data_IF_841261783249
#
_entry.id   IF_841261783249
#
_cell.length_a   1.000
_cell.length_b   1.000
_cell.length_c   1.000
_cell.angle_alpha   90.00
_cell.angle_beta   90.00
_cell.angle_gamma   90.00
#
_symmetry.space_group_name_H-M   'P 1'
#
loop_
_entity.id
_entity.type
_entity.pdbx_description
1 polymer ?
#
# COMPACT_ATOMS: atom_id res chain seq x y z
N UNK A 1 -66.20 40.18 -32.10
CA UNK A 1 -64.55 39.69 -31.83
C UNK A 1 -64.15 40.04 -30.76
N UNK A 2 -63.88 38.59 -30.20
CA UNK A 2 -63.25 38.31 -29.06
C UNK A 2 -62.13 37.85 -29.37
N UNK A 3 -61.19 38.07 -28.96
CA UNK A 3 -59.41 37.44 -28.81
C UNK A 3 -59.37 36.56 -27.60
N UNK A 4 -58.89 35.51 -27.88
CA UNK A 4 -58.57 34.81 -26.77
C UNK A 4 -56.99 35.06 -26.52
N UNK A 5 -56.76 35.32 -25.67
CA UNK A 5 -55.01 35.07 -24.48
C UNK A 5 -54.76 33.84 -24.24
N UNK A 6 -53.66 32.80 -24.65
CA UNK A 6 -53.41 31.50 -24.38
C UNK A 6 -52.07 32.39 -23.34
N UNK A 7 -52.24 31.83 -21.99
CA UNK A 7 -51.37 32.05 -21.00
C UNK A 7 -50.33 30.54 -21.61
N UNK A 8 -48.99 31.05 -21.63
CA UNK A 8 -47.46 30.33 -21.55
C UNK A 8 -47.58 30.32 -19.90
N UNK A 9 -47.18 29.45 -19.49
CA UNK A 9 -46.47 29.34 -18.17
C UNK A 9 -45.00 28.35 -18.45
N UNK A 10 -43.76 29.57 -18.81
CA UNK A 10 -42.53 28.94 -18.63
C UNK A 10 -42.28 28.23 -17.36
N UNK A 11 -41.65 26.58 -17.29
CA UNK A 11 -40.86 26.42 -15.59
C UNK A 11 -39.38 26.50 -16.22
N UNK A 12 -38.70 27.41 -15.65
CA UNK A 12 -37.41 27.19 -15.26
C UNK A 12 -37.17 26.32 -13.93
N UNK A 13 -36.16 25.56 -14.75
CA UNK A 13 -35.55 24.47 -14.00
C UNK A 13 -34.20 24.91 -13.69
N UNK A 14 -33.80 25.05 -12.33
CA UNK A 14 -32.19 25.92 -12.08
C UNK A 14 -31.61 24.49 -11.50
N UNK A 15 -30.83 23.92 -12.20
CA UNK A 15 -29.81 23.00 -11.68
C UNK A 15 -28.74 24.09 -11.28
N UNK A 16 -28.56 23.47 -10.11
CA UNK A 16 -27.54 24.34 -9.63
C UNK A 16 -26.21 22.79 -8.89
N UNK A 17 -25.48 23.25 -9.49
CA UNK A 17 -24.27 22.23 -9.68
C UNK A 17 -23.02 23.11 -8.65
N UNK A 18 -23.30 22.43 -7.64
CA UNK A 18 -22.31 22.63 -6.74
C UNK A 18 -21.12 22.47 -7.25
N UNK A 19 -20.08 22.66 -7.98
CA UNK A 19 -18.98 22.36 -7.99
C UNK A 19 -18.58 22.75 -7.20
N UNK A 20 -17.92 21.36 -6.08
CA UNK A 20 -17.09 21.68 -5.05
C UNK A 20 -15.45 22.13 -5.88
N UNK A 21 -14.92 22.94 -5.67
CA UNK A 21 -13.59 23.75 -5.47
C UNK A 21 -12.94 22.98 -4.40
N UNK A 22 -12.76 21.65 -4.83
CA UNK A 22 -11.57 20.87 -4.07
C UNK A 22 -10.38 21.48 -3.99
N UNK A 23 -9.50 22.48 -3.25
CA UNK A 23 -8.47 23.37 -3.31
C UNK A 23 -7.39 22.06 -2.99
N UNK A 24 -6.66 22.00 -4.28
CA UNK A 24 -5.62 20.70 -4.08
C UNK A 24 -4.31 21.15 -2.92
N UNK A 25 -4.84 20.71 -1.75
CA UNK A 25 -3.33 20.56 -0.71
C UNK A 25 -2.80 19.41 -1.16
N UNK A 26 -1.60 19.42 -1.63
CA UNK A 26 -0.52 18.76 -1.39
C UNK A 26 -0.85 17.92 -0.32
N UNK A 27 -0.86 16.78 0.13
CA UNK A 27 -0.98 16.40 1.51
C UNK A 27 0.27 16.55 2.05
N UNK A 28 -0.26 17.83 3.28
CA UNK A 28 1.14 17.55 3.95
C UNK A 28 1.30 16.16 4.45
N UNK A 29 2.94 16.00 5.13
CA UNK A 29 3.28 14.56 5.87
C UNK A 29 2.15 14.36 7.20
N UNK A 30 1.67 13.08 6.63
CA UNK A 30 0.90 12.67 8.06
C UNK A 30 1.49 11.43 8.99
N UNK A 31 0.96 11.08 9.81
CA UNK A 31 2.10 10.61 11.13
C UNK A 31 0.69 10.29 12.14
N UNK A 32 0.83 8.70 12.36
CA UNK A 32 -0.09 7.96 13.41
C UNK A 32 0.81 7.60 14.48
N UNK A 33 1.35 8.58 15.30
CA UNK A 33 2.36 8.35 16.29
C UNK A 33 1.66 7.44 18.15
N UNK A 34 0.29 7.05 17.86
CA UNK A 34 -0.37 6.43 19.15
C UNK A 34 -1.53 5.17 18.32
N UNK A 35 -0.99 4.69 17.18
CA UNK A 35 -1.50 4.00 16.69
C UNK A 35 -2.88 4.49 15.64
N UNK A 36 -3.78 3.72 15.60
CA UNK A 36 -4.75 4.01 14.50
C UNK A 36 -6.38 4.23 14.91
N UNK A 37 -6.43 4.27 16.25
CA UNK A 37 -7.72 4.50 16.18
C UNK A 37 -8.34 5.68 15.98
N UNK A 38 -7.91 6.94 16.08
CA UNK A 38 -8.25 8.32 14.99
C UNK A 38 -8.05 8.59 14.30
N UNK A 39 -7.79 7.52 13.35
CA UNK A 39 -6.74 7.65 12.00
C UNK A 39 -8.45 8.30 10.72
N UNK A 40 -8.96 7.43 11.14
CA UNK A 40 -10.16 7.17 9.84
C UNK A 40 -10.08 6.85 9.15
N UNK A 41 -9.32 5.63 8.92
CA UNK A 41 -8.69 5.09 7.64
C UNK A 41 -10.44 4.36 7.03
N UNK A 42 -10.20 4.35 5.67
CA UNK A 42 -10.56 3.69 5.12
C UNK A 42 -10.62 2.11 4.63
N UNK A 43 -11.24 1.36 5.92
CA UNK A 43 -11.28 -0.38 5.72
C UNK A 43 -11.66 -1.17 4.82
N UNK A 44 -11.28 -2.01 4.83
CA UNK A 44 -12.22 -3.43 3.64
C UNK A 44 -12.14 -4.53 4.18
N UNK A 45 -12.41 -5.87 3.82
CA UNK A 45 -12.76 -6.97 3.96
C UNK A 45 -12.47 -7.14 5.80
N UNK A 46 -11.36 -7.75 5.60
CA UNK A 46 -11.47 -8.48 7.36
C UNK A 46 -10.36 -7.34 8.20
N UNK A 47 -9.91 -6.14 7.88
CA UNK A 47 -9.34 -5.42 8.20
C UNK A 47 -10.31 -4.44 9.64
N UNK A 48 -9.68 -4.16 10.93
CA UNK A 48 -10.20 -3.76 12.15
C UNK A 48 -8.89 -2.97 12.86
N UNK A 49 -9.69 -1.93 13.33
CA UNK A 49 -8.38 -1.19 14.16
C UNK A 49 -8.88 -1.75 16.02
N UNK A 50 -8.05 -2.72 16.11
CA UNK A 50 -8.38 -2.75 17.93
C UNK A 50 -8.68 -1.79 18.68
N UNK A 51 -8.92 -2.18 20.09
CA UNK A 51 -9.63 -1.38 20.87
C UNK A 51 -7.83 -0.65 21.30
N UNK A 52 -6.83 -1.25 20.92
CA UNK A 52 -5.53 -0.93 21.43
C UNK A 52 -4.92 0.26 20.94
N UNK A 53 -5.51 0.23 19.39
CA UNK A 53 -5.18 1.17 18.45
C UNK A 53 -4.16 0.76 17.51
N UNK A 54 -3.97 -0.73 17.72
CA UNK A 54 -3.62 -1.80 16.25
C UNK A 54 -4.28 -1.40 15.25
N UNK A 55 -3.95 -1.75 14.08
CA UNK A 55 -4.45 -2.00 12.85
C UNK A 55 -3.97 -3.32 12.57
N UNK A 56 -5.19 -4.36 12.52
CA UNK A 56 -5.18 -5.46 12.47
C UNK A 56 -5.98 -6.04 11.27
N UNK A 57 -4.70 -6.37 9.75
CA UNK A 57 -5.58 -6.76 8.56
C UNK A 57 -6.05 -7.75 8.45
N UNK A 58 -5.35 -8.70 9.17
CA UNK A 58 -6.12 -10.17 9.17
C UNK A 58 -5.99 -10.70 10.30
N UNK A 59 -6.43 -11.53 10.83
CA UNK A 59 -6.41 -13.06 11.71
C UNK A 59 -6.37 -13.83 11.77
N UNK A 60 -6.35 -15.06 12.44
CA UNK A 60 -5.69 -16.78 11.83
C UNK A 60 -6.87 -17.50 11.38
N UNK A 61 -8.38 -16.51 10.41
CA UNK A 61 -9.52 -17.55 9.95
C UNK A 61 -8.71 -17.55 8.58
N UNK A 62 -9.01 -18.42 7.67
CA UNK A 62 -8.59 -19.11 6.64
C UNK A 62 -9.18 -17.81 5.50
N UNK A 63 -8.43 -17.75 4.54
CA UNK A 63 -8.69 -17.27 3.42
C UNK A 63 -9.10 -15.61 3.18
N UNK A 64 -8.99 -14.98 4.29
CA UNK A 64 -8.96 -13.48 4.38
C UNK A 64 -8.00 -12.60 3.72
N UNK A 65 -9.23 -11.59 3.29
CA UNK A 65 -8.42 -10.10 3.00
C UNK A 65 -8.57 -9.23 3.42
N UNK A 66 -7.91 -8.20 3.70
CA UNK A 66 -8.33 -6.95 4.60
C UNK A 66 -7.53 -5.69 4.41
N UNK A 67 -7.85 -4.45 3.78
CA UNK A 67 -6.94 -3.50 3.75
C UNK A 67 -7.43 -2.04 4.20
N UNK A 68 -6.35 -1.14 4.45
CA UNK A 68 -6.69 0.23 4.91
C UNK A 68 -6.15 1.04 4.57
N UNK A 69 -6.91 2.07 3.60
CA UNK A 69 -6.23 3.33 3.24
C UNK A 69 -6.65 4.42 3.86
N UNK A 70 -5.19 5.31 3.32
CA UNK A 70 -5.28 6.57 4.20
C UNK A 70 -7.08 7.49 3.39
N UNK A 71 -7.05 8.13 4.47
CA UNK A 71 -8.74 8.64 4.13
C UNK A 71 -8.77 9.58 3.18
N UNK A 72 -7.88 10.49 2.23
CA UNK A 72 -7.55 11.60 1.53
C UNK A 72 -6.51 10.77 0.51
N UNK A 73 -7.17 10.93 -0.81
CA UNK A 73 -6.47 10.56 -1.89
C UNK A 73 -5.33 11.47 -1.75
N UNK A 74 -3.81 11.14 -2.37
CA UNK A 74 -2.59 11.85 -2.48
C UNK A 74 -2.58 12.22 -3.85
N UNK A 75 -2.32 13.32 -4.36
CA UNK A 75 -2.40 13.90 -5.68
C UNK A 75 -0.69 13.47 -6.16
N UNK A 76 -0.92 12.56 -6.91
CA UNK A 76 1.09 12.50 -7.91
C UNK A 76 0.38 12.97 -9.05
N UNK A 77 -0.37 13.94 -9.57
CA UNK A 77 -0.35 14.73 -11.04
C UNK A 77 0.92 15.62 -11.09
N UNK A 78 1.70 15.72 -12.01
CA UNK A 78 3.00 16.22 -12.33
C UNK A 78 2.26 17.52 -13.76
N UNK A 79 1.35 17.32 -14.09
CA UNK A 79 0.85 17.99 -15.02
C UNK A 79 1.26 19.41 -14.92
N UNK A 80 2.28 20.34 -14.22
CA UNK A 80 2.54 21.11 -14.52
C UNK A 80 3.76 21.64 -14.89
N UNK A 81 3.73 22.79 -15.95
CA UNK A 81 4.57 23.28 -16.98
C UNK A 81 6.28 23.16 -15.70
N UNK A 82 6.73 22.72 -14.88
CA UNK A 82 7.42 21.76 -14.67
C UNK A 82 7.39 20.70 -13.76
N UNK A 83 7.79 19.39 -14.76
CA UNK A 83 7.73 17.99 -14.20
C UNK A 83 8.81 17.86 -13.16
N UNK A 84 7.80 18.53 -12.32
CA UNK A 84 8.48 18.02 -10.57
C UNK A 84 8.43 16.46 -10.78
N UNK A 85 9.78 15.46 -10.85
CA UNK A 85 9.63 14.57 -10.28
C UNK A 85 9.33 14.21 -8.89
N UNK A 86 7.82 13.55 -8.42
CA UNK A 86 7.56 12.98 -7.54
C UNK A 86 8.24 12.32 -6.71
N UNK A 87 8.42 12.31 -5.17
CA UNK A 87 9.13 12.19 -4.43
C UNK A 87 8.37 11.73 -3.10
N UNK A 88 8.42 10.54 -3.02
CA UNK A 88 7.90 9.99 -1.37
C UNK A 88 8.84 9.91 -0.90
N UNK A 89 8.29 9.43 0.75
CA UNK A 89 9.00 8.49 1.69
C UNK A 89 7.76 7.76 2.98
N UNK A 90 8.14 6.56 3.39
CA UNK A 90 6.43 5.94 3.90
C UNK A 90 7.48 5.42 5.11
N UNK A 91 7.01 5.50 6.14
CA UNK A 91 7.77 4.58 7.62
C UNK A 91 6.85 3.88 8.37
N UNK A 92 6.57 2.32 8.63
CA UNK A 92 6.00 1.83 9.28
C UNK A 92 6.54 0.59 10.29
N UNK A 93 5.82 0.44 11.00
CA UNK A 93 6.05 -0.89 11.79
C UNK A 93 5.00 -1.99 11.88
N UNK A 94 5.35 -3.06 11.35
CA UNK A 94 4.54 -4.11 11.35
C UNK A 94 4.96 -5.39 12.11
N UNK A 95 3.96 -6.50 12.35
CA UNK A 95 4.16 -7.71 12.72
C UNK A 95 3.46 -8.44 12.34
N UNK A 96 3.93 -9.97 11.55
CA UNK A 96 3.53 -10.93 10.92
C UNK A 96 3.24 -12.20 12.06
N UNK A 97 2.32 -12.11 13.26
CA UNK A 97 2.23 -13.76 13.87
C UNK A 97 1.63 -14.94 13.54
N UNK A 98 2.10 -15.55 13.38
CA UNK A 98 1.56 -17.04 13.08
C UNK A 98 0.51 -17.72 13.88
N UNK A 99 0.04 -18.76 13.20
CA UNK A 99 -1.02 -19.49 14.04
C UNK A 99 0.03 -20.54 14.70
N UNK A 100 -0.44 -21.17 15.87
CA UNK A 100 0.17 -21.95 16.94
C UNK A 100 0.22 -23.07 15.67
N UNK A 101 1.44 -23.86 15.88
CA UNK A 101 1.89 -24.74 14.80
C UNK A 101 2.66 -24.54 13.56
N UNK A 102 3.04 -23.34 13.18
CA UNK A 102 3.59 -22.56 12.38
C UNK A 102 2.95 -22.40 11.19
N UNK A 103 1.84 -22.73 11.43
CA UNK A 103 0.73 -22.38 9.56
C UNK A 103 0.77 -20.81 9.88
N UNK A 104 1.38 -20.30 8.61
CA UNK A 104 1.57 -18.32 8.45
C UNK A 104 0.62 -18.35 6.91
N UNK A 105 0.79 -17.42 6.41
CA UNK A 105 0.42 -16.72 4.90
C UNK A 105 -0.77 -15.61 5.15
N UNK A 106 -0.53 -15.19 3.79
CA UNK A 106 0.31 -14.76 2.77
C UNK A 106 1.38 -14.25 2.93
N UNK A 107 1.19 -13.22 3.23
CA UNK A 107 2.10 -11.37 3.21
C UNK A 107 1.04 -10.53 3.88
N UNK A 108 1.97 -9.14 3.38
CA UNK A 108 1.35 -7.95 3.60
C UNK A 108 1.98 -6.78 2.72
N UNK A 109 1.31 -6.50 2.41
CA UNK A 109 1.96 -5.52 1.11
C UNK A 109 1.95 -3.64 1.78
N UNK A 110 2.79 -2.98 1.14
CA UNK A 110 1.86 -1.12 1.00
C UNK A 110 1.68 -0.90 -0.89
N UNK A 111 0.66 -0.07 -0.72
CA UNK A 111 0.13 -0.26 -1.85
C UNK A 111 -0.33 1.11 -1.85
N UNK A 112 0.22 1.96 -3.13
CA UNK A 112 -0.22 2.78 -3.68
C UNK A 112 -0.78 2.40 -4.80
N UNK A 113 -2.52 2.74 -5.11
CA UNK A 113 -3.82 2.47 -6.05
C UNK A 113 -4.55 3.65 -6.18
N UNK A 114 -4.73 3.49 -7.70
CA UNK A 114 -5.85 4.61 -8.05
C UNK A 114 -7.27 4.08 -7.41
N UNK A 115 -7.70 2.77 -7.06
CA UNK A 115 -8.89 2.78 -6.47
C UNK A 115 -8.50 2.04 -4.81
N UNK A 116 -9.34 2.99 -4.01
CA UNK A 116 -9.86 1.41 -2.57
C UNK A 116 -10.81 0.21 -2.46
N UNK A 117 -11.45 -0.13 -3.99
CA UNK A 117 -11.78 -1.19 -4.37
C UNK A 117 -11.00 -2.55 -4.55
N UNK A 118 -11.33 -3.52 -3.59
CA UNK A 118 -10.49 -4.25 -4.19
C UNK A 118 -11.60 -5.60 -3.91
N UNK A 119 -12.74 -5.28 -4.21
CA UNK A 119 -14.00 -6.35 -3.59
C UNK A 119 -13.63 -7.81 -4.37
N UNK A 120 -12.71 -7.60 -5.64
CA UNK A 120 -12.77 -8.60 -6.78
C UNK A 120 -11.98 -9.55 -6.71
N UNK A 121 -10.65 -9.06 -5.43
CA UNK A 121 -9.57 -9.89 -5.24
C UNK A 121 -9.27 -10.98 -4.27
N UNK A 122 -8.36 -11.76 -5.09
CA UNK A 122 -8.58 -12.99 -3.90
C UNK A 122 -7.57 -12.79 -3.20
N UNK A 123 -7.84 -14.06 -1.82
CA UNK A 123 -6.71 -14.23 -0.87
C UNK A 123 -5.37 -14.95 -1.63
N UNK A 124 -4.50 -15.34 -0.46
CA UNK A 124 -3.66 -16.42 -0.67
C UNK A 124 -2.45 -15.89 -1.69
N UNK A 125 -2.10 -16.52 -2.40
CA UNK A 125 -0.90 -15.60 -3.49
C UNK A 125 -1.49 -14.76 -3.85
N UNK A 126 -2.43 -13.99 -3.93
CA UNK A 126 -2.65 -12.99 -4.93
C UNK A 126 -2.84 -11.11 -3.83
N UNK A 127 -2.68 -11.48 -2.50
CA UNK A 127 -2.18 -10.62 -1.16
C UNK A 127 -3.51 -9.71 -1.21
N UNK A 128 -4.60 -10.52 -1.62
CA UNK A 128 -6.07 -8.76 -1.79
C UNK A 128 -6.25 -8.02 -2.77
N UNK A 129 -4.78 -7.81 -3.40
CA UNK A 129 -4.88 -7.05 -4.90
C UNK A 129 -5.34 -7.23 -6.28
N UNK A 130 -5.09 -8.36 -6.43
CA UNK A 130 -5.66 -8.92 -7.92
C UNK A 130 -6.36 -10.46 -7.84
N UNK A 131 -7.04 -10.86 -9.03
CA UNK A 131 -7.21 -12.16 -9.01
C UNK A 131 -6.36 -12.62 -10.07
N UNK A 132 -7.02 -14.02 -10.22
CA UNK A 132 -6.52 -14.63 -11.29
C UNK A 132 -6.36 -14.05 -12.81
N UNK A 133 -7.36 -14.14 -12.84
CA UNK A 133 -7.92 -12.80 -14.27
C UNK A 133 -7.14 -11.45 -14.35
N UNK A 134 -7.11 -10.58 -13.31
CA UNK A 134 -6.75 -9.66 -13.06
C UNK A 134 -5.15 -9.17 -12.95
N UNK A 135 -4.66 -10.71 -12.82
CA UNK A 135 -2.92 -10.34 -12.18
C UNK A 135 -2.18 -9.79 -13.17
N UNK A 136 -1.52 -8.77 -13.57
CA UNK A 136 -0.94 -8.17 -14.18
C UNK A 136 -1.40 -7.08 -15.41
N UNK A 137 -2.41 -7.15 -15.07
CA UNK A 137 -3.34 -5.95 -15.47
C UNK A 137 -3.35 -4.55 -15.59
N UNK A 138 -2.73 -4.01 -16.70
CA UNK A 138 -2.05 -2.50 -16.47
C UNK A 138 -3.36 -1.75 -16.33
N UNK A 139 -4.10 -2.31 -16.61
CA UNK A 139 -6.13 -1.13 -15.86
C UNK A 139 -5.56 -1.06 -14.43
N UNK A 140 -5.28 -2.28 -13.64
CA UNK A 140 -5.12 -2.27 -12.14
C UNK A 140 -4.37 -1.14 -11.72
N UNK A 141 -3.92 -0.57 -12.19
CA UNK A 141 -3.00 1.17 -11.77
C UNK A 141 -2.38 0.76 -10.40
N UNK A 142 -2.26 0.24 -9.90
CA UNK A 142 -1.32 0.06 -8.56
C UNK A 142 0.07 -0.14 -8.85
N UNK A 143 1.07 0.32 -7.99
CA UNK A 143 2.25 -0.37 -7.03
C UNK A 143 2.35 -0.75 -5.52
N UNK A 144 2.66 -1.54 -5.33
CA UNK A 144 3.42 -2.45 -4.26
C UNK A 144 4.38 -2.62 -4.14
N UNK A 145 4.94 -3.04 -2.48
CA UNK A 145 5.55 -3.09 -1.88
C UNK A 145 5.22 -4.30 -1.30
N UNK A 146 5.81 -5.83 -1.37
CA UNK A 146 5.23 -6.99 -0.70
C UNK A 146 6.04 -7.31 0.28
N UNK A 147 5.79 -8.02 1.41
CA UNK A 147 6.23 -8.50 2.28
C UNK A 147 6.19 -9.85 2.31
N UNK A 148 6.34 -11.24 1.25
CA UNK A 148 5.85 -12.28 1.03
C UNK A 148 6.77 -13.56 2.51
N UNK A 149 5.85 -14.11 2.82
CA UNK A 149 6.09 -15.32 3.71
C UNK A 149 5.72 -16.75 3.33
N UNK A 150 5.66 -16.97 1.84
CA UNK A 150 4.97 -18.36 1.49
C UNK A 150 5.92 -18.34 -0.10
N UNK A 151 6.32 -19.27 -0.02
CA UNK A 151 7.49 -19.49 -1.62
C UNK A 151 5.89 -20.35 -2.44
N UNK A 152 5.10 -19.60 -3.67
CA UNK A 152 4.85 -19.48 -4.69
C UNK A 152 5.33 -19.68 -5.86
N UNK A 153 5.22 -20.96 -6.54
CA UNK A 153 5.93 -21.30 -7.66
C UNK A 153 5.35 -20.07 -9.17
N UNK A 154 3.77 -20.54 -8.99
CA UNK A 154 3.15 -20.03 -9.64
C UNK A 154 3.29 -18.64 -9.82
N UNK A 155 3.81 -17.83 -9.08
CA UNK A 155 3.74 -16.08 -8.83
C UNK A 155 5.51 -15.56 -9.19
N UNK A 156 6.64 -16.63 -9.54
CA UNK A 156 7.89 -16.81 -9.55
C UNK A 156 8.16 -16.23 -8.77
N UNK A 157 8.38 -16.81 -6.88
CA UNK A 157 8.77 -15.93 -6.02
C UNK A 157 10.18 -16.57 -5.97
N UNK A 158 10.72 -16.57 -5.52
CA UNK A 158 12.67 -16.51 -5.10
C UNK A 158 12.44 -17.51 -3.81
N UNK A 159 12.15 -17.03 -2.89
CA UNK A 159 11.86 -17.96 -1.88
C UNK A 159 10.67 -17.52 -1.25
N UNK A 160 10.21 -18.44 -0.07
CA UNK A 160 9.30 -18.31 1.08
C UNK A 160 9.42 -17.10 1.92
N UNK A 161 10.18 -16.25 2.05
CA UNK A 161 10.32 -14.92 2.88
C UNK A 161 11.32 -14.16 2.24
N UNK A 162 10.54 -13.14 1.32
CA UNK A 162 11.19 -11.73 0.74
C UNK A 162 10.56 -10.77 0.52
N UNK A 163 10.86 -9.85 -0.12
CA UNK A 163 10.51 -8.27 -0.57
C UNK A 163 10.69 -8.13 -1.66
N UNK A 164 9.50 -7.84 -2.22
CA UNK A 164 9.37 -7.69 -3.28
C UNK A 164 8.50 -6.38 -3.95
N UNK A 165 8.84 -5.71 -5.67
CA UNK A 165 8.25 -4.46 -5.81
C UNK A 165 7.48 -5.20 -7.16
N UNK A 166 5.73 -4.68 -7.16
CA UNK A 166 4.90 -5.03 -7.85
C UNK A 166 4.45 -4.32 -8.44
N UNK A 167 4.12 -3.94 -10.04
CA UNK A 167 2.89 -3.52 -10.91
C UNK A 167 2.14 -4.18 -11.42
N UNK A 168 0.87 -3.80 -10.98
CA UNK A 168 -0.43 -4.11 -11.55
C UNK A 168 -0.33 -5.72 -11.09
N UNK A 169 0.32 -6.35 -10.69
CA UNK A 169 0.07 -7.92 -10.27
C UNK A 169 0.79 -8.32 -8.98
N UNK A 170 0.65 -9.67 -8.93
CA UNK A 170 1.55 -10.17 -7.65
C UNK A 170 2.72 -10.86 -8.03
N UNK A 171 3.14 -11.07 -9.32
CA UNK A 171 4.22 -11.45 -9.86
C UNK A 171 5.31 -10.27 -9.70
N UNK A 172 6.27 -10.10 -8.89
CA UNK A 172 7.19 -9.14 -8.52
C UNK A 172 8.03 -8.76 -9.76
N UNK A 173 8.49 -7.52 -10.30
CA UNK A 173 8.92 -6.69 -10.96
C UNK A 173 10.67 -6.91 -10.62
N UNK A 174 10.94 -6.74 -9.29
CA UNK A 174 12.07 -7.09 -8.58
C UNK A 174 11.74 -7.63 -7.19
N UNK A 175 12.71 -8.89 -7.17
CA UNK A 175 12.13 -9.75 -5.33
C UNK A 175 13.97 -9.98 -4.74
N UNK A 176 13.65 -9.88 -3.15
CA UNK A 176 14.98 -9.92 -2.80
C UNK A 176 14.91 -10.80 -1.54
N UNK A 177 15.62 -12.04 -1.34
CA UNK A 177 15.58 -12.40 0.09
C UNK A 177 15.20 -11.45 1.44
N UNK A 178 14.24 -11.32 2.04
CA UNK A 178 13.75 -10.77 3.31
C UNK A 178 15.49 -10.70 4.23
N UNK A 179 16.19 -9.69 4.71
CA UNK A 179 17.27 -9.51 5.49
C UNK A 179 17.80 -7.84 5.79
N UNK A 180 18.64 -8.06 6.96
CA UNK A 180 18.94 -6.61 7.19
C UNK A 180 20.68 -6.67 7.32
N UNK A 181 21.01 -5.44 7.05
CA UNK A 181 22.69 -5.31 7.60
C UNK A 181 22.68 -5.06 8.73
N UNK A 182 23.17 -6.05 9.68
CA UNK A 182 24.01 -5.83 10.99
C UNK A 182 25.04 -5.24 10.97
N UNK A 183 25.37 -3.83 11.82
CA UNK A 183 26.77 -3.18 11.85
C UNK A 183 27.32 -3.87 12.57
N UNK A 184 27.12 -4.71 13.95
CA UNK A 184 27.81 -5.56 14.71
C UNK A 184 28.41 -6.57 14.14
N UNK A 185 27.94 -7.53 13.47
CA UNK A 185 28.20 -8.57 12.86
C UNK A 185 28.47 -7.70 11.00
N UNK A 186 28.72 -6.52 10.78
CA UNK A 186 29.19 -6.13 9.59
C UNK A 186 28.59 -6.94 7.87
N UNK A 187 27.17 -7.41 8.19
CA UNK A 187 26.94 -8.27 7.38
C UNK A 187 25.04 -8.04 7.50
N UNK A 188 24.71 -8.62 6.52
CA UNK A 188 23.38 -9.07 6.09
C UNK A 188 22.95 -9.94 6.94
N UNK A 189 22.00 -10.11 7.57
CA UNK A 189 21.27 -10.91 8.10
C UNK A 189 19.67 -11.21 7.89
N UNK A 190 19.40 -12.73 8.33
CA UNK A 190 18.39 -12.75 7.45
C UNK A 190 17.01 -12.19 8.59
N UNK A 191 16.38 -11.85 7.63
CA UNK A 191 15.41 -11.50 8.77
C UNK A 191 13.89 -12.61 8.12
N UNK A 192 13.38 -13.39 9.09
CA UNK A 192 11.79 -13.94 8.91
C UNK A 192 11.12 -12.99 9.20
N UNK A 193 10.41 -12.80 8.13
CA UNK A 193 9.36 -11.50 8.77
C UNK A 193 7.91 -12.29 9.15
N UNK A 194 8.02 -13.28 9.51
CA UNK A 194 6.89 -14.51 9.90
C UNK A 194 7.17 -14.83 11.75
N UNK A 195 7.85 -14.02 11.89
CA UNK A 195 8.66 -14.36 13.89
C UNK A 195 8.00 -13.93 14.82
N UNK A 196 6.65 -13.31 14.01
CA UNK A 196 6.06 -12.40 15.21
C UNK A 196 6.23 -11.20 16.38
N UNK A 197 7.73 -10.91 15.80
CA UNK A 197 8.35 -9.58 16.38
C UNK A 197 8.18 -8.25 15.48
N UNK A 198 8.07 -7.27 15.91
CA UNK A 198 7.55 -5.66 15.39
C UNK A 198 8.84 -6.00 13.99
N UNK A 199 8.76 -5.49 12.94
CA UNK A 199 10.03 -4.82 12.00
C UNK A 199 9.26 -4.00 11.58
N UNK A 200 10.35 -2.52 11.51
CA UNK A 200 10.25 -1.30 10.91
C UNK A 200 10.79 -1.42 9.28
N UNK A 201 10.06 -0.65 8.89
CA UNK A 201 10.26 -0.79 6.90
C UNK A 201 10.23 1.06 6.33
N UNK A 202 10.96 1.15 5.74
CA UNK A 202 11.00 2.45 5.21
C UNK A 202 11.27 2.24 3.48
N UNK A 203 10.03 2.95 3.01
CA UNK A 203 10.21 3.11 1.71
C UNK A 203 10.16 4.70 0.85
N UNK A 204 11.60 4.49 0.60
CA UNK A 204 11.69 6.08 -0.17
C UNK A 204 12.29 5.72 -1.97
N UNK A 205 11.29 7.21 -2.54
CA UNK A 205 10.93 6.94 -3.79
C UNK A 205 11.87 8.12 -4.06
N UNK A 206 13.07 8.41 -5.27
CA UNK A 206 13.10 9.71 -5.53
C UNK A 206 13.21 9.52 -7.08
N UNK A 207 11.89 10.52 -7.37
CA UNK A 207 11.15 10.72 -8.52
C UNK A 207 12.39 11.30 -9.86
N UNK A 208 13.54 11.87 -9.41
CA UNK A 208 14.08 12.37 -10.18
C UNK A 208 15.01 11.76 -10.55
N UNK A 209 15.52 10.05 -9.47
CA UNK A 209 16.52 8.90 -9.92
C UNK A 209 15.71 8.24 -10.42
N UNK A 210 14.00 7.98 -10.48
CA UNK A 210 12.96 6.96 -10.31
C UNK A 210 13.22 5.51 -9.67
N UNK A 211 14.27 5.91 -8.35
CA UNK A 211 14.76 5.15 -7.50
C UNK A 211 14.13 4.92 -5.93
N UNK A 212 13.45 3.64 -5.82
CA UNK A 212 12.67 2.93 -4.69
C UNK A 212 13.16 2.28 -4.24
N UNK A 213 14.05 2.56 -2.87
CA UNK A 213 14.61 2.35 -1.96
C UNK A 213 13.75 1.46 -1.34
N UNK A 214 13.78 0.25 -0.67
CA UNK A 214 13.16 -0.62 0.71
C UNK A 214 13.90 -0.93 1.55
N UNK A 215 13.43 -0.54 2.43
CA UNK A 215 14.37 -1.16 3.96
C UNK A 215 13.83 -1.52 4.72
N UNK A 216 14.17 -2.66 5.37
CA UNK A 216 13.40 -3.37 7.07
C UNK A 216 14.39 -3.52 7.93
N UNK A 217 14.07 -3.72 8.93
CA UNK A 217 14.95 -3.84 10.32
C UNK A 217 14.12 -4.08 11.30
N UNK A 218 14.79 -5.59 12.35
CA UNK A 218 14.06 -5.76 13.42
C UNK A 218 14.24 -4.46 14.05
N UNK A 219 12.62 -4.09 15.04
CA UNK A 219 12.40 -2.92 15.82
C UNK A 219 13.37 -3.49 17.37
N UNK A 220 14.75 -2.71 17.63
CA UNK A 220 15.01 -3.14 18.68
C UNK A 220 14.94 -2.30 19.56
N UNK A 221 15.28 -2.37 20.74
CA UNK A 221 14.50 -0.88 21.99
C UNK A 221 15.85 -0.25 22.01
N UNK A 222 16.51 -0.31 21.09
CA UNK A 222 17.67 1.08 20.75
C UNK A 222 17.61 1.56 19.42
N UNK A 223 17.24 2.56 19.41
CA UNK A 223 16.88 3.54 18.28
C UNK A 223 18.39 2.93 17.30
N UNK A 224 17.87 1.98 16.16
CA UNK A 224 19.56 2.44 15.39
C UNK A 224 19.60 4.31 14.49
N UNK A 225 20.76 4.39 15.33
CA UNK A 225 21.38 5.65 14.62
C UNK A 225 22.19 5.43 13.67
N UNK A 226 21.63 4.65 12.38
CA UNK A 226 22.29 4.08 11.22
C UNK A 226 21.69 4.11 9.98
N UNK A 227 22.20 4.06 9.16
CA UNK A 227 21.63 4.18 7.37
C UNK A 227 20.87 2.80 7.26
N UNK A 228 20.01 2.43 6.52
CA UNK A 228 18.86 1.90 6.05
C UNK A 228 19.95 1.13 5.21
N UNK A 229 20.14 -0.16 4.94
CA UNK A 229 20.24 -0.98 3.71
C UNK A 229 19.61 -0.18 2.75
N UNK A 230 19.72 0.23 1.56
CA UNK A 230 19.11 0.26 0.35
C UNK A 230 19.08 -0.60 -0.19
N UNK A 231 17.90 -0.47 -0.85
CA UNK A 231 17.47 -2.37 -1.89
C UNK A 231 16.44 -1.53 -2.46
N UNK A 232 16.93 -1.52 -4.00
CA UNK A 232 16.26 -1.60 -5.54
C UNK A 232 16.30 -0.40 -6.14
N UNK A 233 16.79 -0.85 -7.75
CA UNK A 233 16.25 0.44 -8.32
C UNK A 233 15.40 0.11 -9.62
N UNK A 234 14.44 0.36 -9.90
CA UNK A 234 13.49 0.54 -10.75
C UNK A 234 13.94 0.97 -12.04
N UNK A 235 15.26 1.36 -12.59
CA UNK A 235 15.37 1.74 -13.80
C UNK A 235 15.88 0.27 -14.66
N UNK A 236 15.47 -0.89 -13.58
CA UNK A 236 15.63 -1.83 -14.91
C UNK A 236 14.46 -2.80 -15.41
N UNK A 237 13.14 -2.38 -14.80
CA UNK A 237 12.11 -2.54 -14.68
C UNK A 237 11.09 -2.12 -15.53
N UNK A 238 11.22 -0.55 -16.19
CA UNK A 238 10.18 0.26 -16.92
C UNK A 238 10.95 0.86 -18.34
#
# INVERSE_FOLDING_TARGET
>A
MAAAFASVRLRLFSCLAVISMAEAQVPGPFIYTNGFSHANLQLDGSAEIRTTGLLQLTNTSRLLTGHAFHPSPINFNTSSSSARSLSFSTNFVFAMVPESGGASGHGVAFVISQTTDFSNADAVQYLGLVNQSTNGNPSNHFIAVEFDTIFSIDMGDIDGNHVGINLNGVISNQSIASAYFSNEEMKNISLDLKNGRPIQVWIDYDGRDQLLNVTLAPVTREHPETEPASLVDINRSL
#
